data_IF_691606533324
#
_entry.id   IF_691606533324
#
_cell.length_a   1.000
_cell.length_b   1.000
_cell.length_c   1.000
_cell.angle_alpha   90.00
_cell.angle_beta   90.00
_cell.angle_gamma   90.00
#
_symmetry.space_group_name_H-M   'P 1'
#
loop_
_entity.id
_entity.type
_entity.pdbx_description
1 polymer ?
#
# COMPACT_ATOMS: atom_id res chain seq x y z
N UNK A 1 45.59 53.24 27.55
CA UNK A 1 45.04 52.25 27.63
C UNK A 1 45.52 51.14 29.23
N UNK A 2 44.54 50.95 29.94
CA UNK A 2 44.37 50.73 31.14
C UNK A 2 44.96 49.16 31.59
N UNK A 3 45.84 48.68 32.20
CA UNK A 3 46.49 47.44 32.09
C UNK A 3 45.34 46.35 32.55
N UNK A 4 44.45 46.89 33.25
CA UNK A 4 42.98 45.73 33.64
C UNK A 4 42.28 45.58 32.64
N UNK A 5 42.39 46.73 31.16
CA UNK A 5 41.84 46.16 30.15
C UNK A 5 42.55 45.35 29.33
N UNK A 6 44.10 45.03 29.40
CA UNK A 6 44.32 43.63 28.82
C UNK A 6 44.55 42.58 29.32
N UNK A 7 44.48 42.82 30.61
CA UNK A 7 44.10 41.55 31.52
C UNK A 7 42.78 40.68 31.25
N UNK A 8 41.54 41.80 31.50
CA UNK A 8 40.57 41.27 30.94
C UNK A 8 40.34 40.37 29.24
N UNK A 9 40.85 41.42 28.12
CA UNK A 9 41.43 40.30 27.18
C UNK A 9 41.54 39.21 26.85
N UNK A 10 42.86 39.19 27.94
CA UNK A 10 43.39 38.01 27.80
C UNK A 10 42.88 36.66 28.55
N UNK A 11 41.94 37.26 29.97
CA UNK A 11 40.83 36.40 30.53
C UNK A 11 40.02 35.71 29.26
N UNK A 12 39.11 36.91 28.56
CA UNK A 12 38.24 36.13 27.31
C UNK A 12 39.26 35.53 26.85
N UNK A 13 40.38 35.92 25.87
CA UNK A 13 40.81 34.72 25.18
C UNK A 13 40.81 33.20 25.55
N UNK A 14 41.56 33.30 26.98
CA UNK A 14 41.59 32.24 27.81
C UNK A 14 40.55 31.22 27.75
N UNK A 15 39.29 31.77 27.97
CA UNK A 15 37.97 31.21 27.88
C UNK A 15 37.44 30.67 26.69
N UNK A 16 38.34 31.38 25.49
CA UNK A 16 37.58 31.66 24.46
C UNK A 16 38.58 29.64 23.83
N UNK A 17 39.85 29.62 24.33
CA UNK A 17 40.51 28.30 23.78
C UNK A 17 40.36 27.03 24.41
N UNK A 18 39.85 27.65 25.82
CA UNK A 18 39.64 26.34 26.59
C UNK A 18 38.02 25.78 25.64
N UNK A 19 36.85 26.81 26.01
CA UNK A 19 36.24 26.31 25.50
C UNK A 19 36.18 25.88 23.81
N UNK A 20 37.07 26.66 22.66
CA UNK A 20 37.61 25.65 21.28
C UNK A 20 38.11 24.52 21.71
N UNK A 21 38.85 23.82 22.94
CA UNK A 21 39.23 22.93 22.94
C UNK A 21 38.43 21.88 23.48
N UNK A 22 37.26 22.10 24.28
CA UNK A 22 36.52 21.37 24.92
C UNK A 22 35.20 21.22 23.49
N UNK A 23 35.15 21.96 22.28
CA UNK A 23 34.55 21.44 21.42
C UNK A 23 35.49 20.78 20.32
N UNK A 24 36.36 20.77 20.44
CA UNK A 24 37.18 19.86 19.46
C UNK A 24 36.98 18.44 19.70
N UNK A 25 37.43 18.28 21.34
CA UNK A 25 37.43 17.02 22.06
C UNK A 25 35.83 16.26 21.90
N UNK A 26 34.77 17.14 21.87
CA UNK A 26 33.41 16.78 21.78
C UNK A 26 32.74 15.99 20.36
N UNK A 27 33.73 17.46 19.24
CA UNK A 27 33.44 17.00 18.08
C UNK A 27 33.93 15.69 17.38
N UNK A 28 35.24 15.85 17.81
CA UNK A 28 36.04 13.92 17.67
C UNK A 28 35.14 13.04 18.48
N UNK A 29 35.20 12.84 19.53
CA UNK A 29 34.60 12.06 20.14
C UNK A 29 32.58 11.54 19.15
N UNK A 30 32.36 12.77 19.21
CA UNK A 30 31.02 12.38 18.06
C UNK A 30 31.46 11.77 16.74
N UNK A 31 32.83 12.34 16.16
CA UNK A 31 33.09 11.94 14.65
C UNK A 31 33.14 10.39 14.94
N UNK A 32 34.54 9.98 15.79
CA UNK A 32 34.58 8.42 16.38
C UNK A 32 33.41 7.52 16.75
N UNK A 33 32.47 8.25 16.99
CA UNK A 33 31.10 7.26 17.84
C UNK A 33 30.32 7.27 16.24
N UNK A 34 30.23 7.92 15.74
CA UNK A 34 29.69 7.78 14.05
C UNK A 34 30.32 6.87 13.58
N UNK A 35 31.87 7.11 13.11
CA UNK A 35 32.49 6.19 12.15
C UNK A 35 32.52 4.58 12.79
N UNK A 36 32.26 4.77 14.42
CA UNK A 36 31.63 3.13 15.05
C UNK A 36 30.59 3.13 14.95
N UNK A 37 29.32 3.63 14.63
CA UNK A 37 28.28 3.32 14.16
C UNK A 37 28.22 3.21 12.77
N UNK A 38 28.58 4.31 11.69
CA UNK A 38 28.87 3.75 10.24
C UNK A 38 29.50 2.56 9.49
N UNK A 39 30.82 1.88 10.64
CA UNK A 39 31.33 1.23 10.32
C UNK A 39 30.73 -0.61 10.70
N UNK A 40 29.89 -0.45 11.85
CA UNK A 40 28.83 -1.51 12.39
C UNK A 40 27.81 -1.37 11.60
N UNK A 41 27.34 -0.64 10.75
CA UNK A 41 26.45 -0.71 9.39
C UNK A 41 27.00 -1.19 8.39
N UNK A 42 28.43 -0.92 7.92
CA UNK A 42 29.16 -1.17 7.01
C UNK A 42 29.85 -2.90 7.08
N UNK A 43 29.58 -3.16 8.70
CA UNK A 43 30.53 -4.85 8.77
C UNK A 43 28.93 -5.70 8.34
N UNK A 44 27.88 -5.06 8.51
CA UNK A 44 26.30 -4.99 7.81
C UNK A 44 26.94 -5.51 6.25
N UNK A 45 27.45 -5.36 5.40
CA UNK A 45 27.87 -5.57 3.98
C UNK A 45 26.29 -7.00 3.80
N UNK A 46 25.61 -6.35 3.03
CA UNK A 46 24.28 -7.40 2.58
C UNK A 46 25.47 -8.68 2.36
N UNK A 47 24.93 -10.04 2.70
CA UNK A 47 25.77 -11.29 2.92
C UNK A 47 25.54 -11.60 1.39
N UNK A 48 26.73 -12.35 1.13
CA UNK A 48 25.95 -12.99 -0.61
C UNK A 48 24.58 -13.64 -0.45
N UNK A 49 24.56 -13.75 0.80
CA UNK A 49 23.15 -14.97 0.82
C UNK A 49 22.16 -13.74 0.47
N UNK A 50 22.04 -12.11 1.06
CA UNK A 50 20.84 -11.23 1.18
C UNK A 50 21.00 -10.88 -0.08
N UNK A 51 21.67 -10.83 -1.04
CA UNK A 51 22.01 -10.18 -2.56
C UNK A 51 21.58 -11.51 -3.18
N UNK A 52 21.54 -12.71 -3.37
CA UNK A 52 20.76 -13.71 -3.59
C UNK A 52 19.36 -13.75 -3.42
N UNK A 53 18.98 -14.16 -2.07
CA UNK A 53 17.77 -13.38 -1.45
C UNK A 53 17.12 -12.97 -1.89
N UNK A 54 17.22 -11.35 -2.35
CA UNK A 54 16.99 -10.09 -3.16
C UNK A 54 17.08 -10.81 -4.51
N UNK A 55 17.37 -11.12 -5.25
CA UNK A 55 17.85 -11.39 -6.99
C UNK A 55 16.64 -12.39 -6.68
N UNK A 56 16.53 -13.29 -5.87
CA UNK A 56 15.29 -14.39 -6.43
C UNK A 56 13.85 -14.23 -5.82
N UNK A 57 14.07 -13.32 -4.62
CA UNK A 57 12.45 -12.26 -4.80
C UNK A 57 12.42 -11.35 -5.80
N UNK A 58 13.19 -11.25 -6.76
CA UNK A 58 13.10 -9.76 -7.79
C UNK A 58 12.56 -10.58 -8.81
N UNK A 59 13.17 -12.08 -9.20
CA UNK A 59 12.81 -12.59 -10.20
C UNK A 59 11.55 -13.17 -10.06
N UNK A 60 10.60 -13.52 -8.75
CA UNK A 60 9.47 -14.34 -8.62
C UNK A 60 8.81 -13.04 -8.53
N UNK A 61 9.16 -11.62 -8.33
CA UNK A 61 8.20 -10.42 -8.69
C UNK A 61 8.01 -10.28 -9.88
N UNK A 62 8.79 -10.27 -10.92
CA UNK A 62 8.74 -10.06 -12.53
C UNK A 62 8.19 -11.41 -13.33
N UNK A 63 7.92 -12.83 -12.53
CA UNK A 63 7.19 -13.82 -13.38
C UNK A 63 6.04 -13.30 -12.71
N UNK A 64 5.43 -12.76 -11.61
CA UNK A 64 4.54 -12.51 -10.92
C UNK A 64 4.01 -11.42 -11.77
N UNK A 65 4.94 -10.36 -12.41
CA UNK A 65 4.49 -8.97 -13.20
C UNK A 65 4.54 -9.82 -15.06
N UNK A 66 4.60 -10.77 -15.24
CA UNK A 66 4.53 -11.11 -16.67
C UNK A 66 3.02 -12.28 -16.58
N UNK A 67 2.85 -12.64 -15.59
CA UNK A 67 1.77 -13.92 -15.20
C UNK A 67 -0.17 -12.72 -15.84
N UNK A 68 0.42 -11.53 -14.44
CA UNK A 68 -0.45 -10.09 -14.66
C UNK A 68 -0.56 -9.85 -15.97
N UNK A 69 0.40 -9.56 -16.68
CA UNK A 69 0.46 -8.80 -18.22
C UNK A 69 0.12 -9.87 -18.92
N UNK A 70 -0.26 -11.06 -18.86
CA UNK A 70 -0.56 -12.24 -20.01
C UNK A 70 -2.14 -12.37 -19.53
N UNK A 71 -2.20 -12.04 -18.26
CA UNK A 71 -4.22 -11.83 -17.89
C UNK A 71 -4.48 -11.30 -18.54
N UNK A 72 -3.99 -9.77 -18.06
CA UNK A 72 -4.42 -8.91 -19.04
C UNK A 72 -4.87 -8.60 -20.39
N UNK A 73 -3.83 -9.12 -20.85
CA UNK A 73 -3.61 -9.29 -22.35
C UNK A 73 -4.80 -10.44 -22.66
N UNK A 74 -4.95 -11.23 -21.98
CA UNK A 74 -6.33 -12.26 -22.36
C UNK A 74 -7.52 -12.00 -22.48
N UNK A 75 -7.47 -11.01 -21.29
CA UNK A 75 -9.40 -10.22 -21.37
C UNK A 75 -9.38 -8.93 -22.10
N UNK A 76 -8.26 -8.62 -22.53
CA UNK A 76 -8.25 -7.47 -23.41
C UNK A 76 -8.81 -7.69 -24.61
N UNK A 77 -8.27 -9.36 -25.36
CA UNK A 77 -8.48 -9.99 -26.33
C UNK A 77 -10.09 -10.36 -26.32
N UNK A 78 -10.38 -10.98 -25.13
CA UNK A 78 -11.73 -11.13 -24.73
C UNK A 78 -12.93 -10.31 -24.82
N UNK A 79 -12.52 -8.91 -24.42
CA UNK A 79 -13.38 -7.46 -24.47
C UNK A 79 -13.25 -7.26 -25.83
N UNK A 80 -12.01 -7.48 -26.62
CA UNK A 80 -12.12 -6.73 -28.22
C UNK A 80 -13.46 -7.68 -29.02
N UNK A 81 -13.12 -9.35 -28.58
CA UNK A 81 -14.14 -10.13 -29.56
C UNK A 81 -15.58 -9.67 -28.80
N UNK A 82 -15.33 -9.45 -27.91
CA UNK A 82 -16.79 -9.59 -27.33
C UNK A 82 -17.70 -7.62 -27.90
N UNK A 83 -16.56 -6.89 -27.65
CA UNK A 83 -16.87 -5.89 -28.73
C UNK A 83 -17.16 -5.72 -29.85
N UNK A 84 -16.91 -6.41 -30.76
CA UNK A 84 -16.66 -7.14 -32.17
C UNK A 84 -17.82 -8.05 -32.08
N UNK A 85 -18.72 -8.60 -31.08
CA UNK A 85 -19.73 -9.46 -31.81
C UNK A 85 -20.73 -8.53 -31.07
N UNK A 86 -20.84 -7.83 -30.29
CA UNK A 86 -21.87 -6.23 -30.09
C UNK A 86 -21.89 -5.83 -31.07
N UNK A 87 -20.74 -5.20 -31.70
CA UNK A 87 -20.62 -4.05 -32.82
C UNK A 87 -21.41 -4.70 -34.01
N UNK A 88 -21.10 -5.85 -34.70
CA UNK A 88 -21.75 -6.69 -35.37
C UNK A 88 -23.31 -7.40 -34.86
N UNK A 89 -23.71 -7.58 -33.93
CA UNK A 89 -25.26 -7.62 -33.68
C UNK A 89 -25.80 -6.19 -33.51
N UNK A 90 -25.55 -4.93 -33.35
CA UNK A 90 -25.85 -3.49 -33.47
C UNK A 90 -25.76 -3.47 -35.17
N UNK A 91 -25.27 -3.88 -36.16
CA UNK A 91 -25.33 -3.25 -37.21
C UNK A 91 -26.72 -3.85 -37.93
N UNK A 92 -27.58 -4.46 -37.53
CA UNK A 92 -28.90 -4.95 -37.70
C UNK A 92 -29.68 -3.96 -36.94
N UNK A 93 -30.06 -3.11 -37.94
CA UNK A 93 -30.89 -1.73 -37.46
C UNK A 93 -32.89 -2.03 -36.63
N UNK A 94 -33.57 -1.38 -36.59
CA UNK A 94 -32.96 0.12 -36.09
C UNK A 94 -33.56 0.56 -34.38
N UNK A 95 -33.14 1.55 -33.72
CA UNK A 95 -33.86 2.39 -32.88
C UNK A 95 -33.47 2.43 -31.53
N UNK A 96 -33.51 3.38 -30.77
CA UNK A 96 -32.78 3.78 -29.65
C UNK A 96 -33.11 3.47 -28.56
N UNK A 97 -33.07 2.39 -27.64
CA UNK A 97 -33.33 2.42 -26.48
C UNK A 97 -32.34 2.44 -25.48
N UNK A 98 -32.50 3.29 -24.22
CA UNK A 98 -31.22 3.48 -23.24
C UNK A 98 -30.52 2.42 -22.50
N UNK A 99 -29.25 2.47 -22.54
CA UNK A 99 -28.14 1.70 -22.16
C UNK A 99 -28.30 1.35 -20.50
N UNK A 100 -29.18 0.21 -20.35
CA UNK A 100 -29.08 -0.61 -19.21
C UNK A 100 -28.06 -1.75 -19.38
N UNK A 101 -27.05 -1.92 -18.64
CA UNK A 101 -26.19 -3.40 -18.74
C UNK A 101 -27.05 -4.37 -18.39
N UNK A 102 -26.92 -6.01 -18.87
CA UNK A 102 -27.62 -6.73 -18.92
C UNK A 102 -27.37 -7.88 -18.03
N UNK A 103 -26.75 -7.61 -16.43
CA UNK A 103 -26.09 -8.60 -15.60
C UNK A 103 -26.83 -8.57 -14.24
N UNK A 104 -27.53 -7.47 -14.47
CA UNK A 104 -28.83 -7.46 -12.60
C UNK A 104 -30.26 -8.22 -12.54
N UNK A 105 -30.07 -9.70 -13.43
CA UNK A 105 -31.46 -10.23 -13.65
C UNK A 105 -31.20 -11.43 -12.48
N UNK A 106 -30.98 -11.65 -11.12
CA UNK A 106 -31.35 -12.56 -10.41
C UNK A 106 -31.40 -11.37 -9.26
N UNK A 107 -32.28 -11.43 -8.18
CA UNK A 107 -32.32 -10.75 -7.34
C UNK A 107 -30.78 -10.97 -6.46
N UNK A 108 -30.47 -9.42 -6.50
CA UNK A 108 -29.04 -9.11 -5.95
C UNK A 108 -28.93 -10.16 -4.75
N UNK A 109 -27.73 -10.50 -4.30
CA UNK A 109 -27.13 -11.13 -3.35
C UNK A 109 -27.51 -10.85 -1.97
N UNK A 110 -27.47 -9.23 -2.04
CA UNK A 110 -27.74 -8.13 -1.20
C UNK A 110 -29.01 -8.26 -0.73
N UNK A 111 -29.80 -8.43 -1.46
CA UNK A 111 -31.35 -8.47 -1.59
C UNK A 111 -31.87 -9.50 -1.05
N UNK A 112 -31.26 -10.77 -1.27
CA UNK A 112 -31.62 -12.07 -0.75
C UNK A 112 -31.20 -11.85 0.94
N UNK A 113 -30.02 -11.73 0.92
CA UNK A 113 -29.52 -11.88 2.44
C UNK A 113 -30.21 -10.87 3.28
N UNK A 114 -31.00 -10.05 2.60
CA UNK A 114 -31.97 -8.31 3.46
C UNK A 114 -33.38 -9.21 3.56
N UNK A 115 -33.61 -9.83 2.16
CA UNK A 115 -35.45 -10.75 2.46
C UNK A 115 -34.83 -12.03 3.70
N UNK A 116 -34.35 -12.66 3.75
CA UNK A 116 -34.26 -13.64 4.47
C UNK A 116 -33.48 -13.43 6.01
N UNK A 117 -33.13 -12.22 6.10
CA UNK A 117 -32.76 -11.19 7.72
C UNK A 117 -34.02 -11.18 7.97
N UNK A 118 -35.24 -9.90 7.17
CA UNK A 118 -36.85 -9.92 7.14
C UNK A 118 -37.43 -11.17 7.80
N UNK A 119 -37.21 -12.42 6.85
CA UNK A 119 -37.96 -13.29 7.41
C UNK A 119 -37.47 -14.11 8.92
N UNK A 120 -36.49 -13.66 9.37
CA UNK A 120 -36.37 -13.87 11.18
C UNK A 120 -34.93 -14.84 10.88
N UNK A 121 -34.40 -14.84 9.79
CA UNK A 121 -33.41 -16.37 9.68
C UNK A 121 -32.02 -15.65 10.46
N UNK A 122 -31.44 -16.38 11.27
CA UNK A 122 -30.16 -16.05 12.04
C UNK A 122 -29.20 -15.70 10.67
N UNK A 123 -27.94 -14.98 10.84
CA UNK A 123 -26.64 -14.76 10.14
C UNK A 123 -26.31 -16.01 9.48
N UNK A 124 -26.22 -17.07 10.85
CA UNK A 124 -25.27 -17.95 10.46
C UNK A 124 -26.22 -19.55 9.41
N UNK A 125 -27.68 -19.11 9.40
CA UNK A 125 -28.23 -19.90 8.64
C UNK A 125 -28.22 -19.40 7.47
N UNK A 126 -27.92 -18.16 7.19
CA UNK A 126 -28.07 -17.46 6.02
C UNK A 126 -26.46 -17.39 5.11
N UNK A 127 -25.80 -17.61 5.46
CA UNK A 127 -24.74 -17.96 5.90
C UNK A 127 -24.35 -19.24 4.42
N UNK A 128 -25.26 -20.05 5.62
CA UNK A 128 -25.15 -21.81 5.41
C UNK A 128 -26.17 -22.02 4.62
N UNK A 129 -27.22 -21.17 3.89
CA UNK A 129 -27.73 -20.94 3.17
C UNK A 129 -27.30 -20.41 1.23
N UNK A 130 -26.74 -19.73 1.08
CA UNK A 130 -26.23 -19.09 0.23
C UNK A 130 -24.52 -19.42 0.03
N UNK A 131 -23.83 -20.57 0.45
CA UNK A 131 -22.76 -20.71 0.77
C UNK A 131 -21.61 -19.58 1.01
N UNK A 132 -22.52 -18.40 1.95
CA UNK A 132 -21.14 -17.33 2.14
C UNK A 132 -20.61 -17.42 3.58
N UNK A 133 -19.12 -16.77 3.45
CA UNK A 133 -18.87 -16.56 5.11
C UNK A 133 -19.57 -15.64 5.62
N UNK A 134 -19.82 -15.98 7.21
CA UNK A 134 -19.96 -15.42 8.16
C UNK A 134 -19.93 -13.53 8.11
N UNK A 135 -18.68 -13.41 7.72
CA UNK A 135 -18.47 -12.08 7.49
C UNK A 135 -18.79 -11.45 6.34
N UNK A 136 -18.76 -12.17 4.87
CA UNK A 136 -19.54 -11.47 3.80
C UNK A 136 -21.50 -11.30 4.16
N UNK A 137 -21.96 -11.94 4.89
CA UNK A 137 -23.05 -11.83 4.98
C UNK A 137 -23.53 -10.66 6.12
N UNK A 138 -22.68 -10.31 7.12
CA UNK A 138 -22.54 -9.21 7.71
C UNK A 138 -22.28 -7.94 7.21
N UNK A 139 -20.88 -8.03 5.92
CA UNK A 139 -20.48 -6.86 5.11
C UNK A 139 -21.96 -6.79 4.61
N UNK A 140 -22.75 -7.48 4.12
CA UNK A 140 -23.63 -7.34 2.99
C UNK A 140 -25.01 -6.21 3.57
N UNK A 141 -25.04 -7.00 5.23
CA UNK A 141 -26.23 -6.50 6.17
C UNK A 141 -25.93 -4.88 6.13
N UNK A 142 -24.64 -4.78 6.56
CA UNK A 142 -24.07 -3.63 7.00
C UNK A 142 -23.98 -2.31 5.84
N UNK A 143 -23.78 -2.58 4.62
CA UNK A 143 -23.61 -1.90 3.27
C UNK A 143 -25.55 -1.94 3.10
N UNK A 144 -26.26 -2.69 3.39
CA UNK A 144 -27.84 -2.42 3.37
C UNK A 144 -27.99 -1.55 4.19
N UNK A 145 -27.81 -1.50 5.30
CA UNK A 145 -28.08 0.08 6.61
C UNK A 145 -27.44 0.90 6.26
N UNK A 146 -26.55 0.77 5.68
CA UNK A 146 -25.74 2.25 5.54
C UNK A 146 -25.89 2.96 3.91
N UNK A 147 -27.02 2.95 3.62
CA UNK A 147 -27.42 3.20 2.23
C UNK A 147 -28.65 4.46 3.11
N UNK A 148 -28.36 5.52 3.27
CA UNK A 148 -29.33 6.47 2.95
C UNK A 148 -30.54 6.20 2.30
N UNK A 149 -31.95 6.71 2.44
CA UNK A 149 -32.42 6.77 1.12
C UNK A 149 -32.46 8.10 0.17
#
# INVERSE_FOLDING_TARGET
>A
MSLKNLEYWVLVQMVLEIGLIFLVIVSLWKIRSWYRSMMAMQAERPTREDIAKMAELSALLEERRQNLEELMARMDHKAAALQKQLSQAGSKTPAPADSLPPWESGPSLRSQVENLYRQGCSTEEIARRLQLNLAEVKMALDLSRARPR
#
